data_IF_696110813192
#
_entry.id   IF_696110813192
#
_cell.length_a   1.000
_cell.length_b   1.000
_cell.length_c   1.000
_cell.angle_alpha   90.00
_cell.angle_beta   90.00
_cell.angle_gamma   90.00
#
_symmetry.space_group_name_H-M   'P 1'
#
loop_
_entity.id
_entity.type
_entity.pdbx_description
1 polymer ?
#
# COMPACT_ATOMS: atom_id res chain seq x y z
N UNK A 1 -3.65 -7.12 11.22
CA UNK A 1 -3.50 -6.31 10.95
C UNK A 1 -2.62 -6.16 9.80
N UNK A 2 -1.81 -6.47 8.96
CA UNK A 2 -1.04 -6.88 8.31
C UNK A 2 -0.47 -5.33 7.58
N UNK A 3 0.89 -4.81 7.60
CA UNK A 3 1.33 -3.90 6.47
C UNK A 3 1.50 -4.24 5.00
N UNK A 4 1.64 -3.82 4.25
CA UNK A 4 1.89 -2.99 2.95
C UNK A 4 3.12 -2.16 2.68
N UNK A 5 3.99 -2.30 1.78
CA UNK A 5 5.31 -1.28 1.49
C UNK A 5 4.47 -0.84 -0.21
N UNK A 6 3.89 0.49 -0.34
CA UNK A 6 3.50 0.93 -1.61
C UNK A 6 4.61 1.64 -2.21
N UNK A 7 5.08 1.66 -4.08
CA UNK A 7 5.12 2.70 -4.62
C UNK A 7 4.17 3.52 -5.55
N UNK A 8 4.59 4.85 -5.01
CA UNK A 8 3.68 5.81 -5.39
C UNK A 8 4.06 6.39 -7.07
N UNK A 9 3.41 7.10 -7.58
CA UNK A 9 3.77 7.95 -9.00
C UNK A 9 4.32 9.25 -8.66
N UNK A 10 4.26 9.68 -7.58
CA UNK A 10 4.89 11.24 -6.96
C UNK A 10 6.29 11.32 -7.07
N UNK A 11 6.71 12.53 -7.05
CA UNK A 11 8.25 13.33 -7.14
C UNK A 11 8.98 12.96 -5.59
N UNK A 12 8.93 11.76 -5.10
CA UNK A 12 9.44 11.45 -3.61
C UNK A 12 10.05 10.30 -4.11
N UNK A 13 11.14 9.63 -3.81
CA UNK A 13 12.24 8.54 -3.88
C UNK A 13 12.57 8.08 -2.38
N UNK A 14 10.82 7.99 -2.40
CA UNK A 14 10.20 6.50 -1.06
C UNK A 14 9.46 5.92 -1.10
N UNK A 15 9.14 4.90 -0.60
CA UNK A 15 8.21 4.31 -0.50
C UNK A 15 7.44 4.21 0.63
N UNK A 16 6.04 3.99 1.27
CA UNK A 16 4.96 4.22 1.39
C UNK A 16 3.96 3.00 2.39
N UNK A 17 4.36 3.21 3.76
CA UNK A 17 3.69 2.08 4.69
C UNK A 17 2.10 2.46 4.43
N UNK A 18 1.18 1.41 4.61
CA UNK A 18 -0.06 0.95 4.46
C UNK A 18 -0.95 -0.28 5.32
N UNK A 19 -1.69 0.02 6.05
CA UNK A 19 -2.78 -1.07 6.47
C UNK A 19 -2.98 -1.73 5.72
N UNK A 20 -3.36 -3.09 5.67
CA UNK A 20 -3.80 -4.04 4.83
C UNK A 20 -5.12 -4.93 5.70
N UNK A 21 -5.96 -4.39 5.40
CA UNK A 21 -7.40 -4.99 6.22
C UNK A 21 -7.35 -6.08 5.87
N UNK A 22 -8.29 -7.25 6.71
CA UNK A 22 -7.73 -8.54 7.12
C UNK A 22 -8.87 -9.18 5.89
N UNK A 23 -9.66 -9.02 5.36
CA UNK A 23 -10.50 -9.31 4.09
C UNK A 23 -10.04 -9.21 2.98
N UNK A 24 -8.48 -8.57 3.12
CA UNK A 24 -7.92 -8.25 1.31
C UNK A 24 -7.13 -9.13 1.26
N UNK A 25 -6.93 -9.68 0.17
CA UNK A 25 -5.74 -10.69 -0.19
C UNK A 25 -4.58 -9.68 -1.72
N UNK A 26 -3.32 -9.60 -1.09
CA UNK A 26 -2.55 -8.25 -1.96
C UNK A 26 -1.24 -9.90 -2.48
N UNK A 27 -0.72 -9.58 -3.87
CA UNK A 27 0.53 -9.73 -3.81
C UNK A 27 1.92 -9.34 -4.28
N UNK A 28 2.65 -9.17 -4.55
CA UNK A 28 3.49 -7.87 -4.64
C UNK A 28 3.80 -7.78 -5.99
N UNK A 29 3.84 -6.77 -6.95
CA UNK A 29 3.65 -6.16 -8.30
C UNK A 29 2.44 -5.83 -8.33
N UNK A 30 1.16 -6.19 -7.39
CA UNK A 30 -0.58 -5.95 -7.54
C UNK A 30 -0.58 -4.59 -7.31
N UNK A 31 -1.68 -3.53 -8.28
CA UNK A 31 -2.19 -2.49 -7.60
C UNK A 31 -3.20 -2.55 -6.97
N UNK A 32 -2.76 -1.28 -5.95
CA UNK A 32 -3.74 -0.94 -5.03
C UNK A 32 -4.25 0.52 -4.69
N UNK A 33 -5.40 0.64 -4.52
CA UNK A 33 -5.90 2.11 -4.53
C UNK A 33 -5.78 2.65 -3.00
N UNK A 34 -4.82 3.61 -3.03
CA UNK A 34 -4.48 4.13 -1.60
C UNK A 34 -4.75 5.64 -1.17
N UNK A 35 -4.85 5.98 -0.04
CA UNK A 35 -5.11 7.46 0.16
C UNK A 35 -4.18 8.51 0.58
N UNK A 36 -4.12 9.52 -0.17
CA UNK A 36 -2.62 10.52 0.08
C UNK A 36 -3.29 11.48 -0.18
N UNK A 37 -2.49 12.35 1.23
CA UNK A 37 -3.30 13.35 1.49
C UNK A 37 -4.69 13.60 1.34
N UNK A 38 -5.37 14.29 0.50
CA UNK A 38 -6.41 14.47 0.23
C UNK A 38 -7.17 13.89 -0.88
N UNK A 39 -6.13 13.06 -1.35
CA UNK A 39 -6.51 12.25 -2.79
C UNK A 39 -6.12 10.68 -2.76
N UNK A 40 -6.85 10.03 -3.81
CA UNK A 40 -6.76 9.02 -4.20
C UNK A 40 -6.01 8.78 -4.88
N UNK A 41 -4.95 7.79 -4.57
CA UNK A 41 -3.62 7.22 -5.70
C UNK A 41 -3.58 5.41 -5.81
N UNK A 42 -3.57 5.41 -7.48
CA UNK A 42 -3.21 4.10 -7.53
C UNK A 42 -1.69 3.78 -7.29
N UNK A 43 -0.96 2.86 -6.33
CA UNK A 43 0.37 2.69 -5.85
C UNK A 43 0.31 1.37 -6.56
N UNK A 44 1.75 0.57 -6.31
CA UNK A 44 2.02 -0.98 -6.75
C UNK A 44 2.75 -1.27 -5.25
N UNK A 45 2.27 -2.54 -4.72
CA UNK A 45 2.57 -3.10 -3.94
C UNK A 45 4.11 -3.55 -3.99
N UNK A 46 5.38 -3.37 -3.22
CA UNK A 46 6.91 -3.35 -3.32
C UNK A 46 6.95 -4.40 -1.78
N UNK A 47 6.40 -4.62 -1.31
CA UNK A 47 6.59 -5.34 -0.13
C UNK A 47 6.52 -5.86 1.31
N UNK A 48 6.33 -6.42 2.16
CA UNK A 48 4.64 -6.57 3.02
C UNK A 48 5.90 -6.84 4.24
N UNK A 49 6.47 -4.93 4.88
CA UNK A 49 7.40 -5.24 6.16
C UNK A 49 6.72 -5.46 7.62
N UNK A 50 7.19 -6.36 8.50
CA UNK A 50 6.68 -7.17 9.88
C UNK A 50 6.88 -5.36 10.62
N UNK A 51 7.67 -4.44 10.50
CA UNK A 51 7.44 -3.02 10.97
C UNK A 51 7.43 -1.75 10.00
N UNK A 52 6.99 -1.00 10.51
CA UNK A 52 7.11 0.81 9.98
C UNK A 52 7.47 1.55 10.66
N UNK A 53 7.90 2.70 10.04
CA UNK A 53 9.03 3.69 10.76
C UNK A 53 7.86 4.73 11.34
N UNK A 54 6.48 4.31 11.11
CA UNK A 54 5.16 5.09 11.11
C UNK A 54 4.57 4.35 12.34
N UNK A 55 4.00 5.07 13.44
CA UNK A 55 3.42 4.80 14.22
C UNK A 55 1.94 4.46 13.50
N UNK A 56 1.63 2.93 14.12
CA UNK A 56 0.64 1.92 13.18
C UNK A 56 -0.91 2.78 13.55
N UNK A 57 -0.97 3.97 14.42
CA UNK A 57 -2.21 4.65 14.55
C UNK A 57 -2.14 5.82 13.54
N UNK A 58 -1.09 6.14 13.40
CA UNK A 58 -1.13 7.18 11.81
C UNK A 58 -0.80 6.15 10.28
N UNK A 59 -0.98 4.83 10.18
CA UNK A 59 -1.31 4.53 8.87
C UNK A 59 -2.67 4.48 8.75
N UNK A 60 -2.90 4.66 7.44
CA UNK A 60 -3.87 4.70 6.47
C UNK A 60 -4.63 3.04 6.20
N UNK A 61 -5.61 2.57 6.07
CA UNK A 61 -6.06 1.43 5.33
C UNK A 61 -6.12 1.64 3.65
N UNK A 62 -5.40 0.89 2.83
CA UNK A 62 -5.95 0.64 1.69
C UNK A 62 -7.62 0.64 1.28
N UNK A 63 -7.55 1.53 0.50
CA UNK A 63 -9.00 1.45 -0.16
C UNK A 63 -9.33 0.31 -0.61
N UNK A 64 -8.62 -0.30 -1.70
CA UNK A 64 -8.84 -1.27 -2.67
C UNK A 64 -7.75 -2.23 -3.11
N UNK A 65 -7.84 -3.54 -3.94
CA UNK A 65 -6.75 -4.25 -5.13
C UNK A 65 -7.11 -4.01 -6.02
N UNK A 66 -6.75 -3.78 -7.09
CA UNK A 66 -6.63 -3.84 -8.23
C UNK A 66 -6.24 -4.99 -9.23
N UNK A 67 -5.68 -5.83 -8.51
CA UNK A 67 -4.98 -7.00 -9.40
C UNK A 67 -5.39 -8.07 -8.62
N UNK A 68 -5.79 -9.39 -8.77
CA UNK A 68 -5.50 -10.41 -8.10
C UNK A 68 -4.45 -11.27 -8.44
N UNK A 69 -3.73 -10.83 -9.81
CA UNK A 69 -2.17 -11.29 -9.96
C UNK A 69 -1.27 -10.09 -10.07
N UNK A 70 0.05 -9.87 -10.22
CA UNK A 70 0.85 -9.46 -10.61
C UNK A 70 0.78 -8.87 -11.90
N UNK A 71 1.04 -7.63 -11.88
CA UNK A 71 1.29 -6.98 -13.47
C UNK A 71 2.63 -7.00 -14.33
N UNK A 72 3.83 -7.63 -13.23
CA UNK A 72 5.38 -8.12 -13.87
C UNK A 72 5.43 -9.04 -13.13
#
# INVERSE_FOLDING_TARGET
MKLIRVALPVPLNRYFDYLLPDFFSVTKGARVSVPFGSQTKVGIVIDFPETSDIPVEKLKPIKAVLDLEPIF
#
